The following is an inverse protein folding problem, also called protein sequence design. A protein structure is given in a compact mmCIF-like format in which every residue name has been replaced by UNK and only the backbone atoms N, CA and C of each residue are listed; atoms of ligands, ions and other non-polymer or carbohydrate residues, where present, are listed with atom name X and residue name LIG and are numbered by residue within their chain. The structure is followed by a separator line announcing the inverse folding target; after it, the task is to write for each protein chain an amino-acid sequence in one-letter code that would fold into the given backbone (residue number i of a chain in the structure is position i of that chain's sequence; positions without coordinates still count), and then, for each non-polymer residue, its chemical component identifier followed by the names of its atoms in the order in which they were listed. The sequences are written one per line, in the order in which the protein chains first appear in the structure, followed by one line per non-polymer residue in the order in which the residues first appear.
data_IF_912731214132
#
_entry.id   IF_912731214132
#
_cell.length_a   1.000
_cell.length_b   1.000
_cell.length_c   1.000
_cell.angle_alpha   90.00
_cell.angle_beta   90.00
_cell.angle_gamma   90.00
#
_symmetry.space_group_name_H-M   'P 1'
#
loop_
_entity.id
_entity.type
_entity.pdbx_description
1 polymer ?
#
# COMPACT_ATOMS: atom_id res chain seq x y z
N UNK A 1 -25.64 -27.70 -9.02
CA UNK A 1 -24.21 -28.25 -8.85
C UNK A 1 -22.82 -27.85 -8.67
N UNK A 2 -22.28 -28.24 -7.53
CA UNK A 2 -21.15 -27.38 -7.24
C UNK A 2 -20.29 -29.01 -7.46
N UNK A 3 -19.32 -28.87 -8.39
CA UNK A 3 -18.42 -29.71 -8.72
C UNK A 3 -17.33 -29.71 -8.29
N UNK A 4 -17.27 -31.11 -7.40
CA UNK A 4 -16.15 -31.29 -6.73
C UNK A 4 -15.14 -31.23 -7.59
N UNK A 5 -13.79 -30.86 -7.10
CA UNK A 5 -12.88 -31.64 -8.66
C UNK A 5 -12.04 -32.33 -7.28
N UNK A 6 -12.36 -33.48 -7.45
CA UNK A 6 -11.14 -34.74 -6.93
C UNK A 6 -10.53 -34.79 -8.10
N UNK A 7 -9.28 -34.47 -7.42
CA UNK A 7 -7.95 -34.51 -7.99
C UNK A 7 -7.09 -35.40 -7.54
N UNK A 8 -7.52 -36.88 -7.75
CA UNK A 8 -7.64 -38.08 -7.86
C UNK A 8 -7.54 -38.75 -9.64
N UNK A 9 -6.96 -37.89 -10.56
CA UNK A 9 -6.52 -38.63 -11.87
C UNK A 9 -5.63 -38.76 -12.34
N UNK A 10 -5.49 -39.91 -12.90
CA UNK A 10 -3.91 -40.27 -13.50
C UNK A 10 -3.26 -38.99 -14.30
N UNK A 11 -2.04 -39.06 -14.26
CA UNK A 11 -1.72 -37.94 -15.32
C UNK A 11 -2.53 -37.98 -16.92
N UNK A 12 -2.57 -39.17 -17.06
CA UNK A 12 -2.97 -39.28 -18.52
C UNK A 12 -3.97 -39.15 -19.11
N UNK A 13 -5.38 -38.91 -17.50
CA UNK A 13 -6.93 -38.42 -17.67
C UNK A 13 -6.48 -36.81 -17.65
N UNK A 14 -5.25 -36.13 -17.20
CA UNK A 14 -5.14 -35.20 -17.67
C UNK A 14 -4.96 -34.13 -18.48
N UNK A 15 -4.07 -35.18 -19.59
CA UNK A 15 -3.53 -35.20 -20.59
C UNK A 15 -4.59 -34.85 -21.68
N UNK A 16 -5.41 -36.47 -21.70
CA UNK A 16 -6.45 -35.74 -22.06
C UNK A 16 -7.53 -35.31 -21.97
N UNK A 17 -7.68 -34.67 -20.79
CA UNK A 17 -9.14 -33.93 -20.77
C UNK A 17 -8.38 -32.56 -21.45
N UNK A 18 -6.98 -31.69 -21.03
CA UNK A 18 -6.20 -30.82 -21.55
C UNK A 18 -6.63 -31.00 -22.81
N UNK A 19 -6.44 -32.38 -23.98
CA UNK A 19 -6.75 -32.19 -25.39
C UNK A 19 -7.82 -32.23 -25.47
N UNK A 20 -8.61 -32.43 -25.16
CA UNK A 20 -10.50 -31.81 -25.25
C UNK A 20 -10.79 -30.67 -25.31
N UNK A 21 -10.27 -30.20 -24.18
CA UNK A 21 -10.90 -29.13 -24.12
C UNK A 21 -10.08 -27.97 -25.02
N UNK A 22 -8.74 -28.07 -25.66
CA UNK A 22 -7.90 -27.33 -26.76
C UNK A 22 -8.37 -27.93 -28.05
N UNK A 23 -9.07 -28.97 -28.37
CA UNK A 23 -9.65 -29.28 -29.74
C UNK A 23 -11.28 -28.37 -29.70
N UNK A 24 -11.67 -29.16 -28.72
CA UNK A 24 -12.90 -27.93 -28.28
C UNK A 24 -13.08 -26.16 -28.84
N UNK A 25 -11.73 -25.91 -28.29
CA UNK A 25 -11.52 -24.75 -28.72
C UNK A 25 -11.67 -24.19 -30.22
N UNK A 26 -10.52 -25.42 -30.64
CA UNK A 26 -9.90 -24.98 -32.11
C UNK A 26 -11.55 -26.12 -33.40
N UNK A 27 -12.10 -26.43 -32.68
CA UNK A 27 -13.20 -26.86 -33.51
C UNK A 27 -12.65 -28.27 -34.23
N UNK A 28 -11.10 -28.66 -33.94
CA UNK A 28 -10.38 -30.30 -34.49
C UNK A 28 -10.45 -30.93 -33.84
N UNK A 29 -9.92 -32.38 -33.82
CA UNK A 29 -9.32 -33.07 -33.32
C UNK A 29 -8.07 -33.59 -33.14
N UNK A 30 -7.21 -32.51 -33.79
CA UNK A 30 -5.92 -33.07 -34.81
C UNK A 30 -4.67 -33.03 -33.00
N UNK A 31 -4.98 -32.35 -31.95
CA UNK A 31 -4.06 -32.01 -30.96
C UNK A 31 -4.52 -33.62 -30.11
N UNK A 32 -5.76 -34.01 -29.98
CA UNK A 32 -6.33 -35.08 -29.19
C UNK A 32 -5.42 -36.72 -29.76
N UNK A 33 -5.82 -36.24 -31.16
CA UNK A 33 -4.66 -37.28 -31.94
C UNK A 33 -3.75 -37.89 -32.26
N UNK A 34 -2.83 -36.41 -32.37
CA UNK A 34 -1.27 -36.18 -31.70
C UNK A 34 -0.71 -36.78 -30.86
N UNK A 35 -1.72 -36.23 -29.74
CA UNK A 35 -1.28 -36.82 -28.36
C UNK A 35 -1.39 -38.63 -27.86
N UNK A 36 -2.19 -39.11 -28.86
CA UNK A 36 -2.09 -40.74 -28.78
C UNK A 36 -1.09 -41.17 -29.56
N UNK A 37 -0.21 -40.29 -30.22
CA UNK A 37 1.59 -40.91 -30.58
C UNK A 37 2.33 -40.99 -29.69
N UNK A 38 2.31 -40.54 -28.47
CA UNK A 38 3.47 -40.05 -27.34
C UNK A 38 2.41 -40.97 -26.00
N UNK A 39 1.30 -41.50 -26.15
CA UNK A 39 0.71 -42.26 -25.35
C UNK A 39 1.20 -43.63 -25.44
N UNK A 40 1.65 -44.76 -24.57
CA UNK A 40 1.43 -46.15 -24.85
C UNK A 40 0.25 -46.47 -24.52
N UNK A 41 -0.37 -48.02 -25.59
CA UNK A 41 -1.22 -48.55 -26.02
C UNK A 41 -1.62 -48.90 -24.13
N UNK A 42 -1.08 -49.16 -23.25
CA UNK A 42 -1.50 -49.90 -21.94
C UNK A 42 -1.16 -48.49 -21.18
N UNK A 43 -2.19 -49.14 -19.87
CA UNK A 43 -2.18 -48.41 -18.58
C UNK A 43 -1.27 -47.68 -17.91
N UNK A 44 -1.14 -46.53 -17.93
CA UNK A 44 -0.28 -45.74 -17.73
C UNK A 44 0.29 -46.29 -16.01
N UNK A 45 1.63 -45.68 -15.97
CA UNK A 45 2.53 -45.49 -14.67
C UNK A 45 2.99 -44.24 -15.35
N UNK A 46 3.62 -43.40 -14.47
CA UNK A 46 4.51 -42.34 -14.16
C UNK A 46 6.08 -42.31 -14.73
N UNK A 47 6.14 -43.96 -13.80
CA UNK A 47 7.49 -44.47 -14.06
C UNK A 47 8.01 -45.10 -15.16
N UNK A 48 7.04 -45.38 -16.17
CA UNK A 48 6.96 -45.70 -17.39
C UNK A 48 7.47 -44.69 -19.00
N UNK A 49 7.52 -43.38 -18.63
CA UNK A 49 7.49 -42.82 -19.75
C UNK A 49 9.15 -42.62 -19.73
N UNK A 50 9.72 -43.09 -20.40
CA UNK A 50 11.18 -42.21 -21.12
C UNK A 50 11.21 -40.78 -21.01
N UNK A 51 12.86 -40.25 -20.31
CA UNK A 51 12.65 -38.53 -20.61
C UNK A 51 12.57 -38.22 -21.87
N UNK A 52 12.63 -38.53 -23.04
CA UNK A 52 12.52 -38.47 -24.49
C UNK A 52 10.99 -38.39 -24.62
N UNK A 53 10.60 -39.00 -24.34
CA UNK A 53 8.89 -38.95 -24.56
C UNK A 53 8.28 -37.76 -23.60
N UNK A 54 8.55 -37.82 -22.29
CA UNK A 54 7.97 -36.31 -21.42
C UNK A 54 9.18 -35.17 -22.67
N UNK A 55 9.60 -34.80 -22.54
CA UNK A 55 10.22 -33.87 -22.99
C UNK A 55 9.22 -33.44 -24.46
N UNK A 56 8.73 -34.49 -25.39
CA UNK A 56 8.10 -34.14 -26.66
C UNK A 56 7.07 -33.73 -26.15
N UNK A 57 6.23 -34.59 -25.53
CA UNK A 57 4.74 -34.13 -24.51
C UNK A 57 5.10 -33.01 -24.38
N UNK A 58 5.55 -32.17 -23.81
CA UNK A 58 6.01 -30.76 -22.95
C UNK A 58 6.00 -29.90 -24.15
N UNK A 59 6.46 -30.08 -25.02
CA UNK A 59 6.96 -29.44 -26.59
C UNK A 59 5.64 -28.96 -27.23
N UNK A 60 4.92 -30.24 -27.59
CA UNK A 60 3.91 -30.55 -28.30
C UNK A 60 2.90 -29.80 -27.55
N UNK A 61 2.53 -29.95 -25.85
CA UNK A 61 1.32 -29.14 -25.29
C UNK A 61 1.74 -27.75 -25.38
N UNK A 62 3.21 -26.89 -25.24
CA UNK A 62 3.36 -25.77 -25.31
C UNK A 62 2.99 -25.41 -26.46
N UNK A 63 3.89 -25.88 -27.47
CA UNK A 63 3.26 -25.59 -29.08
C UNK A 63 1.77 -24.92 -29.20
N UNK A 64 0.72 -25.87 -28.63
CA UNK A 64 -0.20 -25.58 -28.87
C UNK A 64 -1.25 -24.46 -27.37
N UNK A 65 -0.59 -24.52 -26.34
CA UNK A 65 -0.40 -23.78 -25.33
C UNK A 65 -0.48 -22.42 -25.59
N UNK A 66 -0.73 -21.41 -26.66
CA UNK A 66 -0.27 -20.49 -27.28
C UNK A 66 -1.08 -18.92 -26.52
N UNK A 67 -0.77 -17.78 -26.31
CA UNK A 67 -1.68 -17.00 -25.83
C UNK A 67 -3.33 -16.62 -26.74
N UNK A 68 -3.08 -16.96 -27.94
CA UNK A 68 -3.84 -16.48 -28.84
C UNK A 68 -5.19 -17.91 -28.59
N UNK A 69 -4.29 -19.15 -28.54
CA UNK A 69 -5.50 -20.34 -28.62
C UNK A 69 -6.24 -20.21 -26.96
N UNK A 70 -5.57 -19.58 -25.76
CA UNK A 70 -6.22 -19.55 -24.23
C UNK A 70 -6.94 -18.51 -24.49
N UNK A 71 -6.96 -17.33 -24.75
CA UNK A 71 -7.81 -16.23 -25.15
C UNK A 71 -9.32 -16.62 -25.67
N UNK A 72 -9.29 -17.59 -26.68
CA UNK A 72 -10.84 -17.93 -26.82
C UNK A 72 -11.57 -18.37 -25.49
N UNK A 73 -10.80 -19.22 -24.78
CA UNK A 73 -11.50 -19.42 -23.80
C UNK A 73 -13.00 -18.95 -23.10
N UNK A 74 -13.68 -18.88 -22.10
CA UNK A 74 -14.24 -18.15 -21.25
C UNK A 74 -13.70 -18.03 -19.80
N UNK A 75 -13.53 -17.25 -19.08
CA UNK A 75 -13.21 -16.72 -17.67
C UNK A 75 -13.52 -17.82 -17.04
N UNK A 76 -14.30 -18.45 -17.47
CA UNK A 76 -14.62 -19.34 -16.07
C UNK A 76 -13.86 -20.55 -16.78
N UNK A 77 -13.66 -21.04 -17.78
CA UNK A 77 -12.96 -21.86 -17.97
C UNK A 77 -10.94 -21.70 -17.92
N UNK A 78 -10.87 -20.81 -18.35
CA UNK A 78 -9.44 -20.39 -18.18
C UNK A 78 -8.38 -20.79 -17.05
N UNK A 79 -9.11 -20.20 -15.89
CA UNK A 79 -7.86 -20.93 -14.59
C UNK A 79 -7.70 -22.06 -14.31
N UNK A 80 -9.11 -23.09 -14.08
CA UNK A 80 -9.04 -24.38 -14.01
C UNK A 80 -8.14 -25.00 -15.59
N UNK A 81 -8.22 -24.35 -16.71
CA UNK A 81 -7.81 -25.38 -18.02
C UNK A 81 -6.30 -24.97 -17.73
N UNK A 82 -5.88 -23.49 -17.02
CA UNK A 82 -4.10 -22.74 -16.39
C UNK A 82 -3.75 -23.57 -15.61
N UNK A 83 -4.65 -24.01 -14.16
CA UNK A 83 -4.06 -24.84 -13.51
C UNK A 83 -3.43 -26.68 -14.12
N UNK A 84 -4.53 -26.80 -14.90
CA UNK A 84 -4.09 -28.26 -15.51
C UNK A 84 -3.04 -28.19 -16.30
N UNK A 85 -3.07 -26.93 -16.95
CA UNK A 85 -1.72 -26.86 -17.60
C UNK A 85 -0.48 -26.87 -17.09
N UNK A 86 -0.62 -26.36 -15.73
CA UNK A 86 0.49 -26.41 -14.87
C UNK A 86 0.87 -27.27 -14.35
N UNK A 87 -0.34 -27.84 -13.83
CA UNK A 87 -0.39 -29.61 -13.37
C UNK A 87 0.42 -30.42 -14.15
N UNK A 88 0.30 -30.91 -15.75
CA UNK A 88 0.66 -31.80 -16.47
C UNK A 88 2.36 -31.16 -16.90
N UNK A 89 2.35 -29.94 -17.12
CA UNK A 89 4.01 -29.38 -17.24
C UNK A 89 4.94 -29.61 -16.08
N UNK A 90 4.22 -29.46 -14.76
CA UNK A 90 4.84 -29.82 -13.38
C UNK A 90 5.78 -31.54 -13.21
N UNK A 91 4.41 -32.16 -13.75
CA UNK A 91 4.40 -33.83 -13.89
C UNK A 91 5.12 -34.46 -15.00
N UNK A 92 5.24 -33.45 -16.02
CA UNK A 92 6.13 -33.85 -16.93
C UNK A 92 7.59 -34.02 -16.85
N UNK A 93 8.05 -32.47 -16.59
CA UNK A 93 9.02 -32.37 -16.03
C UNK A 93 9.34 -32.03 -14.67
N UNK A 94 9.94 -30.83 -13.96
CA UNK A 94 10.08 -30.32 -12.69
C UNK A 94 9.16 -29.58 -12.09
N UNK A 95 8.30 -29.91 -11.03
CA UNK A 95 7.74 -27.93 -10.32
C UNK A 95 8.92 -27.17 -10.41
N UNK A 96 9.91 -27.19 -9.84
CA UNK A 96 11.55 -26.05 -9.98
C UNK A 96 11.54 -25.75 -11.40
N UNK A 97 11.37 -26.24 -12.39
CA UNK A 97 11.95 -26.00 -14.03
C UNK A 97 10.43 -25.23 -14.26
N UNK A 98 9.29 -25.54 -13.83
CA UNK A 98 8.08 -24.94 -14.71
C UNK A 98 8.07 -23.40 -13.85
N UNK A 99 7.39 -23.57 -12.47
CA UNK A 99 6.88 -21.90 -11.80
C UNK A 99 8.31 -21.32 -11.21
N UNK A 100 9.48 -22.19 -10.52
CA UNK A 100 10.78 -21.66 -10.13
C UNK A 100 11.45 -21.28 -11.37
N UNK A 101 11.34 -20.36 -12.63
CA UNK A 101 11.99 -20.14 -13.74
C UNK A 101 11.34 -19.34 -14.39
N UNK A 102 12.23 -18.42 -14.41
CA UNK A 102 11.45 -16.65 -14.96
C UNK A 102 11.00 -17.12 -16.40
N UNK A 103 12.08 -17.64 -17.10
CA UNK A 103 12.18 -18.37 -18.59
C UNK A 103 10.71 -19.01 -19.10
N UNK A 104 10.36 -19.41 -17.96
CA UNK A 104 9.20 -20.54 -18.19
C UNK A 104 8.17 -20.36 -19.02
N UNK A 105 7.60 -20.67 -20.23
CA UNK A 105 6.74 -19.95 -21.16
C UNK A 105 5.19 -19.59 -20.48
N UNK A 106 5.29 -20.37 -19.39
CA UNK A 106 3.89 -19.91 -18.70
C UNK A 106 3.57 -18.28 -18.29
N UNK A 107 4.86 -17.89 -18.04
CA UNK A 107 4.50 -16.51 -17.54
C UNK A 107 4.35 -15.14 -18.75
N UNK A 108 5.14 -15.85 -19.58
CA UNK A 108 4.53 -15.48 -21.28
C UNK A 108 3.41 -15.06 -21.36
N UNK A 109 2.79 -16.54 -21.40
CA UNK A 109 1.47 -16.38 -21.81
C UNK A 109 0.69 -15.92 -21.19
N UNK A 110 0.62 -15.69 -19.94
CA UNK A 110 -0.19 -15.02 -18.52
C UNK A 110 -0.82 -13.49 -19.32
N UNK A 111 0.96 -12.92 -19.24
CA UNK A 111 1.19 -12.05 -19.36
C UNK A 111 0.21 -11.37 -20.88
N UNK A 112 0.76 -12.35 -22.22
CA UNK A 112 -0.11 -11.89 -23.06
C UNK A 112 -1.28 -12.37 -23.09
N UNK A 113 -2.07 -13.19 -22.23
CA UNK A 113 -3.29 -13.32 -22.11
C UNK A 113 -3.85 -11.86 -21.83
N UNK A 114 -3.31 -11.55 -20.76
CA UNK A 114 -4.32 -10.35 -20.04
C UNK A 114 -4.79 -9.09 -21.00
N UNK A 115 -5.63 -8.90 -20.81
CA UNK A 115 -6.75 -7.66 -21.38
C UNK A 115 -5.56 -6.43 -20.84
N UNK A 116 -5.10 -5.59 -22.24
CA UNK A 116 -4.79 -4.38 -21.97
C UNK A 116 -5.41 -3.55 -21.93
N UNK A 117 -6.61 -3.29 -21.97
CA UNK A 117 -7.75 -2.54 -21.55
C UNK A 117 -8.86 -3.19 -21.04
N UNK A 118 -9.87 -2.30 -19.75
CA UNK A 118 -10.46 -3.03 -19.12
C UNK A 118 -11.79 -3.41 -20.04
N UNK A 119 -12.18 -5.20 -19.84
CA UNK A 119 -13.03 -5.24 -20.88
C UNK A 119 -14.50 -4.77 -20.57
N UNK A 120 -15.26 -4.26 -21.92
CA UNK A 120 -16.38 -3.73 -22.14
C UNK A 120 -17.08 -4.80 -20.82
N UNK A 121 -18.84 -4.37 -20.67
CA UNK A 121 -19.67 -4.61 -19.97
C UNK A 121 -20.06 -5.30 -20.97
N UNK A 122 -20.20 -5.78 -21.97
CA UNK A 122 -21.13 -6.49 -23.24
C UNK A 122 -20.10 -7.31 -23.37
N UNK A 123 -18.35 -7.47 -22.78
CA UNK A 123 -18.12 -8.70 -23.69
C UNK A 123 -18.04 -9.30 -22.36
N UNK A 124 -19.26 -10.33 -22.15
CA UNK A 124 -18.81 -11.80 -21.47
C UNK A 124 -17.94 -12.69 -21.80
N UNK A 125 -17.67 -12.82 -22.63
CA UNK A 125 -16.61 -14.14 -22.90
C UNK A 125 -14.99 -13.87 -22.48
N UNK A 126 -14.48 -12.65 -22.84
CA UNK A 126 -13.55 -11.84 -22.58
C UNK A 126 -12.60 -12.68 -20.67
N UNK A 127 -11.53 -12.96 -20.75
CA UNK A 127 -10.95 -13.32 -19.63
C UNK A 127 -11.15 -12.43 -18.60
N UNK A 128 -10.68 -12.12 -17.85
CA UNK A 128 -10.70 -10.69 -17.09
C UNK A 128 -9.09 -10.60 -16.37
N UNK A 129 -8.60 -9.81 -15.81
CA UNK A 129 -7.22 -9.69 -15.32
C UNK A 129 -7.43 -10.06 -13.63
N UNK A 130 -8.92 -10.44 -13.36
CA UNK A 130 -8.52 -10.87 -11.81
C UNK A 130 -8.41 -12.45 -11.94
N UNK A 131 -8.71 -12.96 -13.18
CA UNK A 131 -8.76 -14.56 -13.33
C UNK A 131 -7.05 -14.33 -13.30
N UNK A 132 -6.12 -13.85 -14.65
CA UNK A 132 -4.59 -13.94 -14.08
C UNK A 132 -4.18 -13.22 -12.98
N UNK A 133 -4.80 -12.99 -12.19
CA UNK A 133 -3.81 -12.06 -11.06
C UNK A 133 -4.53 -13.11 -9.67
N UNK A 134 -5.51 -13.86 -9.83
CA UNK A 134 -5.74 -15.25 -9.60
C UNK A 134 -4.78 -16.16 -9.60
N UNK A 135 -4.61 -16.51 -10.61
CA UNK A 135 -3.45 -17.59 -11.07
C UNK A 135 -1.94 -16.94 -10.40
N UNK A 136 -1.56 -16.08 -10.91
CA UNK A 136 -0.41 -15.07 -10.41
C UNK A 136 -0.05 -15.22 -8.88
N UNK A 137 -1.29 -14.86 -7.83
CA UNK A 137 -1.52 -15.09 -6.54
C UNK A 137 -0.73 -16.42 -6.41
N UNK A 138 -1.77 -17.53 -6.63
CA UNK A 138 -1.31 -19.28 -6.67
C UNK A 138 -0.35 -19.09 -6.62
N UNK A 139 0.82 -19.23 -7.95
CA UNK A 139 1.83 -18.99 -7.76
C UNK A 139 2.42 -18.84 -6.91
N UNK A 140 2.52 -17.54 -6.70
CA UNK A 140 3.41 -16.72 -5.94
C UNK A 140 3.66 -17.63 -4.58
N UNK A 141 2.68 -17.74 -3.90
CA UNK A 141 2.55 -19.03 -2.64
C UNK A 141 2.76 -19.90 -2.99
N UNK A 142 2.59 -20.72 -4.50
CA UNK A 142 3.45 -21.82 -4.44
C UNK A 142 5.15 -21.70 -4.35
N UNK A 143 5.81 -20.95 -4.75
CA UNK A 143 7.49 -20.60 -5.22
C UNK A 143 7.96 -20.40 -3.49
N UNK A 144 9.06 -21.00 -3.77
CA UNK A 144 10.25 -21.13 -2.27
C UNK A 144 9.60 -19.62 -1.65
N UNK A 145 10.23 -19.06 -0.39
CA UNK A 145 10.43 -17.66 0.11
C UNK A 145 11.64 -16.97 -0.23
N UNK A 146 12.82 -17.96 -0.53
CA UNK A 146 13.99 -17.42 -0.95
C UNK A 146 14.11 -17.10 -2.18
N UNK A 147 12.89 -17.83 -3.70
CA UNK A 147 12.79 -17.79 -4.59
C UNK A 147 13.26 -16.51 -5.58
N UNK A 148 13.99 -16.32 -6.11
CA UNK A 148 13.96 -14.86 -6.72
C UNK A 148 12.68 -14.69 -7.71
N UNK A 149 12.20 -15.80 -8.34
CA UNK A 149 11.26 -15.91 -9.31
C UNK A 149 9.78 -15.22 -8.79
N UNK A 150 9.97 -15.09 -7.16
CA UNK A 150 8.55 -14.43 -6.54
C UNK A 150 8.70 -13.25 -6.75
N UNK A 151 10.00 -12.34 -6.84
CA UNK A 151 10.23 -10.86 -7.08
C UNK A 151 9.58 -10.91 -8.70
N UNK A 152 10.26 -11.36 -9.81
CA UNK A 152 9.41 -11.64 -10.78
C UNK A 152 7.91 -11.54 -10.85
N UNK A 153 7.27 -12.38 -10.26
CA UNK A 153 6.08 -12.72 -9.90
C UNK A 153 5.27 -11.24 -9.50
N UNK A 154 5.79 -10.73 -9.15
CA UNK A 154 5.13 -9.60 -7.90
C UNK A 154 4.87 -8.97 -8.98
N UNK A 155 5.99 -8.15 -9.83
CA UNK A 155 6.48 -7.56 -10.85
C UNK A 155 5.34 -7.41 -11.72
N UNK A 156 5.32 -8.50 -12.24
CA UNK A 156 3.79 -9.20 -12.93
C UNK A 156 2.70 -8.39 -12.71
N UNK A 157 2.36 -9.22 -11.45
CA UNK A 157 1.18 -8.53 -10.58
C UNK A 157 1.00 -6.94 -10.95
N UNK A 158 2.26 -6.54 -10.26
CA UNK A 158 1.48 -4.80 -10.24
C UNK A 158 1.58 -4.39 -11.45
N UNK A 159 2.22 -5.19 -12.53
CA UNK A 159 1.88 -4.73 -14.15
C UNK A 159 0.31 -4.70 -14.13
N UNK A 160 -0.39 -6.17 -14.07
CA UNK A 160 -1.61 -6.21 -14.28
C UNK A 160 -2.49 -5.49 -13.75
N UNK A 161 -2.23 -5.17 -12.95
CA UNK A 161 -2.64 -3.95 -11.74
C UNK A 161 -2.84 -2.59 -12.18
N UNK A 162 -1.88 -1.94 -12.88
CA UNK A 162 -1.73 -0.97 -13.23
C UNK A 162 -2.58 -0.88 -14.52
N UNK A 163 -2.61 -2.08 -15.10
CA UNK A 163 -3.23 -1.96 -16.70
C UNK A 163 -4.32 -2.43 -16.59
N UNK A 164 -5.47 -3.75 -15.81
CA UNK A 164 -6.53 -3.57 -15.62
C UNK A 164 -7.45 -2.21 -14.71
N UNK A 165 -6.73 -1.44 -14.43
CA UNK A 165 -8.37 -0.47 -13.82
C UNK A 165 -9.02 -0.89 -12.42
N UNK A 166 -8.34 -2.24 -11.83
CA UNK A 166 -8.91 -2.81 -11.07
C UNK A 166 -8.38 -1.79 -9.77
N UNK A 167 -9.53 -1.66 -8.68
CA UNK A 167 -8.85 -0.28 -7.53
C UNK A 167 -7.95 -1.04 -6.89
N UNK A 168 -6.59 -0.28 -6.55
CA UNK A 168 -6.17 -0.42 -5.80
C UNK A 168 -6.44 -0.72 -4.13
N UNK A 169 -7.70 -0.19 -3.50
CA UNK A 169 -7.57 -0.02 -2.21
C UNK A 169 -8.36 -2.01 -1.89
N UNK A 170 -8.72 -2.83 -2.84
CA UNK A 170 -9.15 -3.98 -2.68
C UNK A 170 -7.44 -5.42 -2.37
N UNK A 171 -5.90 -4.40 -3.26
CA UNK A 171 -5.12 -5.58 -3.17
C UNK A 171 -4.24 -4.62 -2.38
N UNK A 172 -4.25 -3.04 -1.93
CA UNK A 172 -3.16 -2.60 -0.81
C UNK A 172 -2.75 -3.34 0.40
N UNK A 173 -3.53 -4.29 1.20
CA UNK A 173 -3.69 -5.02 2.51
C UNK A 173 -3.07 -5.78 2.07
N UNK A 174 -3.06 -6.97 1.17
CA UNK A 174 -2.70 -7.64 0.65
C UNK A 174 -1.19 -8.09 0.46
N UNK A 175 -0.45 -7.16 -0.19
CA UNK A 175 0.52 -6.82 -0.86
C UNK A 175 1.41 -6.16 0.08
N UNK A 176 0.83 -4.40 0.15
CA UNK A 176 1.54 -3.88 1.24
C UNK A 176 2.49 -4.51 2.68
N UNK A 177 1.39 -4.64 3.52
CA UNK A 177 1.69 -5.38 4.33
C UNK A 177 3.52 -6.23 4.66
N UNK A 178 3.18 -6.84 3.66
CA UNK A 178 4.31 -8.20 3.72
C UNK A 178 5.27 -7.86 2.36
N UNK A 179 5.07 -6.58 1.67
CA UNK A 179 5.83 -6.13 0.42
C UNK A 179 7.48 -6.28 1.04
N UNK A 180 7.84 -5.72 1.56
CA UNK A 180 9.62 -5.45 2.38
C UNK A 180 10.09 -6.00 3.15
N UNK A 181 9.32 -7.47 3.46
CA UNK A 181 9.65 -8.59 4.14
C UNK A 181 10.02 -9.73 2.95
N UNK A 182 8.87 -9.65 1.84
CA UNK A 182 8.76 -10.46 1.16
C UNK A 182 10.39 -10.14 -0.15
N UNK A 183 10.45 -9.28 -0.21
CA UNK A 183 11.50 -8.79 -1.09
C UNK A 183 12.78 -8.80 -0.19
N UNK A 184 12.86 -8.79 0.66
CA UNK A 184 13.95 -9.47 1.65
C UNK A 184 14.42 -10.55 1.95
N UNK A 185 13.42 -11.52 2.09
CA UNK A 185 13.56 -12.75 1.88
C UNK A 185 14.20 -13.74 0.87
N UNK A 186 13.75 -12.55 -0.16
CA UNK A 186 14.54 -13.14 -1.37
C UNK A 186 15.58 -12.78 -1.75
N UNK A 187 16.36 -11.86 -0.96
CA UNK A 187 18.05 -11.51 -0.83
C UNK A 187 17.96 -10.80 -2.06
N UNK A 188 17.23 -9.54 -2.19
CA UNK A 188 17.00 -8.86 -3.57
C UNK A 188 17.84 -7.91 -3.29
N UNK A 189 18.60 -7.28 -4.40
CA UNK A 189 19.27 -6.02 -3.77
C UNK A 189 18.39 -4.68 -3.61
N UNK A 190 18.82 -4.04 -3.10
CA UNK A 190 18.14 -2.61 -2.52
C UNK A 190 17.48 -1.88 -3.30
N UNK A 191 18.35 -1.39 -4.32
CA UNK A 191 17.93 -0.65 -5.77
C UNK A 191 16.60 -1.36 -6.27
N UNK A 192 16.42 -2.58 -6.12
CA UNK A 192 15.43 -3.15 -6.93
C UNK A 192 14.11 -3.18 -6.02
N UNK A 193 14.38 -3.48 -4.61
CA UNK A 193 13.12 -3.18 -3.01
C UNK A 193 13.09 -2.00 -3.54
N UNK A 194 13.75 -0.82 -3.55
CA UNK A 194 13.24 0.70 -3.46
C UNK A 194 12.54 0.62 -5.15
N UNK A 195 12.94 0.24 -6.03
CA UNK A 195 12.10 0.34 -7.57
C UNK A 195 10.61 0.04 -7.39
N UNK A 196 10.71 -1.46 -7.14
CA UNK A 196 9.35 -1.80 -6.39
C UNK A 196 8.19 -1.57 -5.67
N UNK A 197 9.13 -1.09 -4.15
CA UNK A 197 8.35 -0.22 -3.58
C UNK A 197 7.71 0.60 -3.79
N UNK A 198 8.04 1.50 -4.60
CA UNK A 198 7.85 2.59 -5.20
C UNK A 198 6.77 2.78 -6.88
N UNK A 199 6.91 1.49 -7.53
CA UNK A 199 6.25 1.18 -8.47
C UNK A 199 4.86 0.68 -7.75
N UNK A 200 4.92 -0.01 -6.75
CA UNK A 200 3.76 -0.48 -5.93
C UNK A 200 3.32 1.27 -5.06
N UNK A 201 3.55 1.48 -4.68
CA UNK A 201 3.01 3.01 -4.06
C UNK A 201 2.86 3.89 -5.38
N UNK A 202 3.13 3.92 -6.51
CA UNK A 202 2.33 4.63 -7.67
C UNK A 202 0.96 3.95 -8.22
N UNK A 203 0.46 3.03 -7.80
CA UNK A 203 -0.47 2.21 -8.06
C UNK A 203 -1.86 3.32 -7.10
N UNK A 204 -1.61 3.93 -6.07
CA UNK A 204 -2.28 4.60 -5.40
C UNK A 204 -2.27 5.86 -6.05
N UNK A 205 -3.67 5.66 -6.87
CA UNK A 205 -4.14 7.13 -7.57
C UNK A 205 -5.28 8.26 -6.54
N UNK A 206 -5.18 7.23 -5.37
CA UNK A 206 -5.78 8.31 -4.18
C UNK A 206 -5.30 8.86 -3.49
N UNK A 207 -4.01 8.38 -3.33
CA UNK A 207 -3.09 9.07 -2.19
C UNK A 207 -3.40 8.88 -0.82
N UNK A 208 -3.85 7.45 -0.40
CA UNK A 208 -4.09 6.75 0.50
C UNK A 208 -3.48 7.07 1.84
N UNK A 209 -3.77 7.43 3.00
CA UNK A 209 -3.66 7.16 4.57
C UNK A 209 -2.32 5.95 4.52
N UNK A 210 -2.93 4.74 4.13
CA UNK A 210 -2.60 3.69 4.09
C UNK A 210 -0.91 3.78 3.31
N UNK A 211 -0.95 4.47 2.17
CA UNK A 211 0.19 4.52 1.53
C UNK A 211 1.30 5.44 2.28
N UNK A 212 0.77 6.43 2.89
CA UNK A 212 1.55 7.19 3.58
C UNK A 212 2.29 6.36 4.89
N UNK A 213 1.26 5.49 5.46
CA UNK A 213 2.05 4.42 6.66
C UNK A 213 3.37 3.58 5.90
N UNK A 214 2.49 3.06 4.82
CA UNK A 214 4.11 2.35 4.08
C UNK A 214 5.17 3.36 3.83
N UNK A 215 4.95 4.36 3.37
CA UNK A 215 6.44 5.26 2.81
C UNK A 215 6.57 5.57 4.06
N UNK A 216 6.13 5.89 5.94
CA UNK A 216 6.97 5.88 6.76
C UNK A 216 7.66 4.58 7.02
N UNK A 217 7.10 3.67 7.39
CA UNK A 217 7.75 2.43 7.21
C UNK A 217 8.81 1.68 6.65
N UNK A 218 8.61 2.39 5.01
CA UNK A 218 10.37 2.16 4.41
C UNK A 218 11.30 3.05 4.97
N UNK A 219 10.81 4.38 4.65
CA UNK A 219 11.81 5.75 5.13
C UNK A 219 12.48 5.43 6.20
N UNK A 220 11.68 4.67 7.25
CA UNK A 220 12.57 4.62 8.84
C UNK A 220 13.63 3.79 8.90
N UNK A 221 13.47 2.87 7.35
CA UNK A 221 15.01 1.89 7.34
C UNK A 221 15.73 2.23 5.94
N UNK A 222 15.39 2.87 5.20
CA UNK A 222 15.57 3.38 4.51
C UNK A 222 16.21 4.55 4.15
N UNK A 223 17.15 5.12 3.42
CA UNK A 223 17.74 6.18 3.00
C UNK A 223 17.33 6.60 1.64
N UNK A 224 16.87 7.83 1.13
CA UNK A 224 16.29 8.36 0.26
C UNK A 224 17.31 8.81 -0.98
N UNK A 225 17.47 8.64 -2.20
CA UNK A 225 17.66 9.20 -3.27
C UNK A 225 16.64 10.51 -3.56
N UNK A 226 17.52 11.49 -4.27
CA UNK A 226 16.57 12.89 -4.72
C UNK A 226 15.67 12.63 -5.16
N UNK A 227 15.30 11.58 -6.29
CA UNK A 227 14.39 11.30 -7.37
C UNK A 227 13.03 10.48 -6.29
N UNK A 228 13.43 9.85 -5.49
CA UNK A 228 12.70 9.22 -4.22
C UNK A 228 11.88 10.25 -3.23
N UNK A 229 12.63 11.40 -2.98
CA UNK A 229 12.19 12.31 -2.08
C UNK A 229 11.08 13.05 -2.77
N UNK A 230 11.49 13.47 -4.06
CA UNK A 230 10.36 13.81 -5.06
C UNK A 230 9.04 13.22 -4.77
N UNK A 231 9.19 12.04 -5.12
CA UNK A 231 8.03 11.26 -5.17
C UNK A 231 7.37 10.92 -4.20
N UNK A 232 8.13 10.96 -2.97
CA UNK A 232 7.30 11.01 -1.22
C UNK A 232 6.48 12.52 -1.21
N UNK A 233 7.21 13.60 -1.65
CA UNK A 233 7.11 15.10 -1.55
C UNK A 233 5.54 15.12 -2.38
N UNK A 234 5.44 14.83 -3.26
CA UNK A 234 4.54 14.77 -4.45
C UNK A 234 3.06 13.91 -4.48
N UNK A 235 3.97 12.92 -3.68
CA UNK A 235 2.48 11.76 -2.70
C UNK A 235 1.65 12.54 -1.50
N UNK A 236 2.98 13.07 -0.63
CA UNK A 236 2.00 13.66 0.24
C UNK A 236 1.47 14.89 0.59
N UNK A 237 2.43 15.72 -0.73
CA UNK A 237 1.07 17.18 -0.95
C UNK A 237 0.16 16.76 -2.08
N UNK A 238 -0.01 16.04 -2.26
CA UNK A 238 -1.13 15.38 -3.31
C UNK A 238 -2.45 14.31 -1.99
N UNK A 239 -1.91 13.70 -1.60
CA UNK A 239 -3.00 13.10 -0.25
C UNK A 239 -4.11 14.15 0.62
N UNK A 240 -5.09 13.09 0.81
CA UNK A 240 -6.00 14.10 1.41
C UNK A 240 -5.82 14.42 3.10
N UNK A 241 -4.67 13.40 3.35
CA UNK A 241 -4.28 13.79 4.37
C UNK A 241 -3.57 15.37 4.61
N UNK A 242 -3.98 15.89 5.66
CA UNK A 242 -3.73 17.31 5.86
C UNK A 242 -1.64 17.65 6.24
N UNK A 243 -2.34 17.04 8.05
CA UNK A 243 -0.75 16.87 8.31
C UNK A 243 -0.03 15.51 7.99
N UNK A 244 1.41 15.85 7.26
CA UNK A 244 1.94 14.65 7.00
C UNK A 244 3.36 14.70 7.55
N UNK A 245 3.50 15.84 8.76
CA UNK A 245 4.60 15.83 9.46
C UNK A 245 5.66 14.65 9.95
N UNK A 246 4.39 13.42 10.38
CA UNK A 246 4.91 12.52 10.57
C UNK A 246 5.47 11.34 9.62
N UNK A 247 5.62 11.77 8.17
CA UNK A 247 6.51 11.21 7.76
C UNK A 247 7.92 11.48 7.50
N UNK A 248 8.17 12.90 8.20
CA UNK A 248 9.74 13.61 8.64
C UNK A 248 10.39 12.79 9.57
N UNK A 249 10.67 11.23 9.24
CA UNK A 249 11.66 11.20 10.45
C UNK A 249 13.63 11.19 10.12
N UNK A 250 14.54 11.13 10.27
CA UNK A 250 15.87 11.27 10.22
C UNK A 250 16.14 11.35 8.56
N UNK A 251 15.92 10.23 8.45
CA UNK A 251 16.33 9.85 6.90
C UNK A 251 15.72 10.58 6.13
N UNK A 252 14.52 11.06 6.43
CA UNK A 252 13.39 11.59 5.39
C UNK A 252 14.25 13.28 5.21
N UNK A 253 14.39 14.08 6.83
CA UNK A 253 14.75 15.01 7.42
C UNK A 253 16.69 15.58 6.87
N UNK A 254 17.44 14.23 6.13
CA UNK A 254 18.76 14.23 6.08
C UNK A 254 18.03 14.45 4.77
N UNK A 255 17.66 13.77 4.31
CA UNK A 255 17.37 14.14 2.31
C UNK A 255 16.86 14.86 1.64
N UNK A 256 15.48 15.88 2.79
CA UNK A 256 15.55 17.25 2.80
C UNK A 256 16.74 17.88 2.85
N UNK A 257 17.83 18.30 4.16
CA UNK A 257 18.18 19.41 4.25
C UNK A 257 19.31 18.99 3.11
N UNK A 258 19.84 17.87 2.51
CA UNK A 258 20.86 17.90 1.23
C UNK A 258 20.16 18.28 -0.07
N UNK A 259 19.00 18.18 -0.17
CA UNK A 259 18.35 18.71 -1.51
C UNK A 259 17.53 19.99 -1.22
N UNK A 260 17.65 20.72 -0.53
CA UNK A 260 16.59 22.03 0.11
C UNK A 260 16.84 23.26 -1.27
N UNK A 261 18.12 23.21 -2.35
CA UNK A 261 17.92 23.52 -3.34
C UNK A 261 16.69 23.41 -4.22
N UNK A 262 15.61 22.32 -4.06
CA UNK A 262 14.92 22.17 -4.87
C UNK A 262 13.82 22.66 -4.41
N UNK A 263 13.21 23.28 -5.95
CA UNK A 263 11.94 24.39 -5.46
C UNK A 263 10.86 23.17 -4.65
N UNK A 264 10.69 22.31 -5.26
CA UNK A 264 9.59 21.39 -4.26
C UNK A 264 10.02 21.00 -2.85
N UNK A 265 11.44 20.23 -2.67
CA UNK A 265 11.85 20.24 -1.50
C UNK A 265 11.50 21.47 -0.64
N UNK A 266 11.67 22.58 -0.85
CA UNK A 266 11.45 24.12 -0.20
C UNK A 266 10.04 24.17 -0.01
N UNK A 267 9.31 24.01 -0.53
CA UNK A 267 7.81 23.93 -1.22
C UNK A 267 7.13 22.99 0.31
N UNK A 268 7.91 21.88 0.33
CA UNK A 268 7.08 20.86 1.32
C UNK A 268 7.81 21.17 2.58
N UNK A 269 9.45 21.19 2.74
CA UNK A 269 9.36 22.27 3.67
C UNK A 269 8.51 22.89 4.89
N UNK A 270 8.29 24.02 3.75
CA UNK A 270 7.57 25.35 4.31
C UNK A 270 6.00 24.61 4.57
N UNK A 271 5.45 23.97 3.96
CA UNK A 271 4.41 23.17 4.16
C UNK A 271 4.25 21.96 5.46
N UNK A 272 5.34 21.45 5.61
CA UNK A 272 5.40 20.59 7.43
C UNK A 272 5.64 21.47 8.14
N UNK A 273 6.18 22.79 8.29
CA UNK A 273 6.57 23.63 9.26
C UNK A 273 5.00 24.67 9.21
N UNK A 274 3.82 24.54 8.87
CA UNK A 274 2.75 25.39 8.76
C UNK A 274 2.99 26.44 8.15
N UNK A 275 3.44 26.84 6.90
CA UNK A 275 3.52 27.92 6.39
C UNK A 275 2.20 28.15 5.52
N UNK A 276 1.89 29.35 5.33
CA UNK A 276 1.09 29.45 4.03
C UNK A 276 1.63 29.35 2.70
N UNK A 277 0.87 28.31 1.87
CA UNK A 277 1.25 28.54 0.17
C UNK A 277 1.00 29.09 -0.29
N UNK A 278 0.96 29.70 -0.81
CA UNK A 278 0.40 30.79 -2.02
C UNK A 278 0.02 30.09 -3.51
N UNK A 279 -1.05 29.72 -3.93
CA UNK A 279 -1.46 29.32 -5.29
C UNK A 279 -0.40 29.36 -6.31
N UNK A 280 0.32 30.64 -6.47
CA UNK A 280 0.68 30.75 -7.52
C UNK A 280 2.81 29.95 -7.35
N UNK A 281 2.84 29.78 -6.10
CA UNK A 281 3.98 28.93 -5.89
C UNK A 281 4.06 27.48 -6.23
N UNK A 282 2.51 27.30 -6.26
CA UNK A 282 2.63 25.36 -6.46
C UNK A 282 2.89 24.89 -8.02
N UNK A 283 3.83 23.98 -8.36
CA UNK A 283 3.95 23.67 -9.74
C UNK A 283 2.59 23.16 -10.01
N UNK A 284 2.50 23.30 -11.52
CA UNK A 284 1.10 23.27 -11.96
C UNK A 284 0.99 21.34 -12.11
N UNK A 285 1.94 20.40 -12.08
CA UNK A 285 1.58 19.25 -11.54
C UNK A 285 1.12 18.48 -10.52
N UNK A 286 0.71 19.51 -9.45
CA UNK A 286 0.55 19.47 -8.27
C UNK A 286 -1.23 19.88 -8.12
N UNK A 287 -1.78 19.72 -7.20
CA UNK A 287 -3.40 20.55 -6.86
C UNK A 287 -3.08 21.80 -5.92
N UNK A 288 -2.96 22.33 -6.78
CA UNK A 288 -2.74 23.85 -5.99
C UNK A 288 -3.35 24.23 -5.05
N UNK A 289 -4.44 24.82 -5.41
CA UNK A 289 -6.33 25.14 -4.28
C UNK A 289 -6.18 24.60 -3.37
N UNK A 290 -5.83 23.08 -3.43
CA UNK A 290 -5.93 21.52 -2.19
C UNK A 290 -4.75 22.09 -1.48
N UNK A 291 -3.73 22.38 -2.28
CA UNK A 291 -2.53 22.11 -0.89
C UNK A 291 -2.63 23.59 -0.04
N UNK A 292 -2.80 24.88 -1.30
CA UNK A 292 -3.48 25.69 -0.62
C UNK A 292 -4.44 26.12 0.88
N UNK A 293 -5.35 25.62 0.99
CA UNK A 293 -6.27 24.98 1.70
C UNK A 293 -5.98 24.95 2.62
N UNK A 294 -4.58 23.22 2.35
CA UNK A 294 -4.25 22.48 3.55
C UNK A 294 -3.33 23.48 4.63
N UNK A 295 -2.49 24.26 3.29
CA UNK A 295 -1.67 24.58 3.96
C UNK A 295 -2.21 25.67 5.34
N UNK A 296 -3.17 26.48 4.85
CA UNK A 296 -4.26 27.71 5.86
C UNK A 296 -4.73 26.52 6.85
N UNK A 297 -5.19 25.49 6.68
CA UNK A 297 -5.22 24.85 8.30
C UNK A 297 -4.14 24.55 8.99
N UNK A 298 -2.86 24.04 8.16
CA UNK A 298 -1.95 23.36 9.17
C UNK A 298 -1.15 25.11 10.05
N UNK A 299 -1.06 26.30 9.18
CA UNK A 299 -0.64 27.52 9.90
C UNK A 299 -1.42 28.12 11.05
N UNK A 300 -2.98 27.64 11.16
CA UNK A 300 -3.90 27.76 12.49
C UNK A 300 -3.53 26.99 12.91
N UNK A 301 -3.36 25.69 12.90
CA UNK A 301 -2.59 24.74 13.63
C UNK A 301 -1.45 24.68 14.64
N UNK A 302 -0.49 25.53 13.78
CA UNK A 302 0.71 26.11 14.11
C UNK A 302 0.47 27.27 15.38
N UNK A 303 -0.44 28.29 14.85
CA UNK A 303 -0.42 29.52 15.68
C UNK A 303 -1.13 28.87 16.91
N UNK A 304 -2.49 28.32 16.95
CA UNK A 304 -2.87 27.57 18.31
C UNK A 304 -1.52 26.94 18.99
N UNK A 305 -0.95 25.58 18.16
CA UNK A 305 0.26 25.48 18.99
C UNK A 305 1.28 25.96 19.49
N UNK A 306 1.49 27.55 19.02
CA UNK A 306 2.58 28.32 20.02
C UNK A 306 2.30 29.00 20.84
N UNK A 307 1.07 29.66 20.65
CA UNK A 307 0.41 30.11 21.90
C UNK A 307 -0.31 29.49 22.62
N UNK A 308 -0.38 28.61 22.90
CA UNK A 308 -0.32 27.66 23.97
C UNK A 308 0.71 27.09 24.62
N UNK A 309 2.15 27.56 23.68
CA UNK A 309 3.51 27.06 24.22
C UNK A 309 4.41 28.11 24.94
N UNK A 310 3.68 29.55 24.64
CA UNK A 310 4.47 30.30 24.91
C UNK A 310 3.65 31.26 26.10
N UNK A 311 2.65 30.75 26.76
CA UNK A 311 1.68 31.52 28.10
C UNK A 311 2.46 30.31 29.53
N UNK A 312 2.70 31.42 30.33
CA UNK A 312 2.69 30.63 31.85
C UNK A 312 1.09 30.08 32.52
N UNK A 313 0.45 30.60 32.15
CA UNK A 313 -0.65 30.45 31.86
C UNK A 313 -1.41 29.23 31.43
N UNK A 314 -1.29 27.87 32.02
CA UNK A 314 -2.15 27.06 30.89
C UNK A 314 -3.11 27.00 30.34
N UNK A 315 -4.22 28.40 30.73
CA UNK A 315 -6.02 28.62 30.31
C UNK A 315 -5.66 29.82 29.26
N UNK A 316 -4.61 30.25 28.78
CA UNK A 316 -4.80 30.53 27.42
C UNK A 316 -5.27 29.71 26.24
N UNK A 317 -6.56 28.87 26.54
CA UNK A 317 -7.52 28.40 25.81
C UNK A 317 -8.80 28.68 24.71
N UNK A 318 -9.05 30.46 24.88
CA UNK A 318 -10.01 31.07 24.59
C UNK A 318 -8.85 32.33 23.86
N UNK A 319 -9.58 32.04 22.57
CA UNK A 319 -9.18 32.97 21.28
C UNK A 319 -10.09 33.82 20.79
N UNK A 320 -10.05 35.23 20.55
CA UNK A 320 -10.51 35.78 19.88
C UNK A 320 -10.38 35.74 18.45
N UNK A 321 -11.27 36.03 17.14
CA UNK A 321 -10.98 35.46 15.74
C UNK A 321 -10.34 36.86 15.21
N UNK A 322 -10.23 38.37 16.19
CA UNK A 322 -9.21 38.92 15.79
C UNK A 322 -7.87 39.15 15.92
N UNK A 323 -7.39 37.99 17.00
CA UNK A 323 -6.00 37.79 17.36
C UNK A 323 -5.39 36.89 16.79
N UNK A 324 -6.19 36.04 15.67
CA UNK A 324 -5.57 35.11 14.46
C UNK A 324 -5.45 36.09 13.25
N UNK A 325 -4.41 35.57 13.05
CA UNK A 325 -3.31 36.02 11.65
C UNK A 325 -4.18 35.44 10.66
N UNK A 326 -4.51 36.43 9.12
CA UNK A 326 -4.59 35.82 7.80
C UNK A 326 -5.63 35.14 8.27
N UNK A 327 -7.02 36.35 8.95
CA UNK A 327 -8.41 35.83 8.96
C UNK A 327 -8.33 37.46 8.24
N UNK A 328 -9.12 37.09 6.84
CA UNK A 328 -9.75 38.05 5.65
C UNK A 328 -11.46 38.27 6.57
N UNK A 329 -11.92 38.01 7.01
CA UNK A 329 -13.47 37.63 7.47
C UNK A 329 -13.74 36.69 8.45
N UNK A 330 -14.73 36.61 9.32
CA UNK A 330 -15.48 35.74 10.49
C UNK A 330 -16.09 34.44 10.26
N UNK A 331 -16.18 34.64 8.61
CA UNK A 331 -16.91 33.41 7.72
C UNK A 331 -15.95 32.82 7.03
N UNK A 332 -14.86 33.11 6.58
CA UNK A 332 -13.63 32.61 6.06
C UNK A 332 -12.93 31.99 7.12
N UNK A 333 -12.45 32.86 8.34
CA UNK A 333 -11.75 31.74 9.50
C UNK A 333 -12.97 30.34 10.10
N UNK A 334 -14.57 31.09 9.97
CA UNK A 334 -15.13 29.56 10.18
C UNK A 334 -15.29 28.32 9.62
N UNK A 335 -14.86 28.63 8.07
CA UNK A 335 -15.13 27.62 7.23
C UNK A 335 -13.45 26.58 7.36
N UNK A 336 -12.22 27.32 7.62
CA UNK A 336 -11.18 26.94 7.46
C UNK A 336 -11.30 25.96 9.01
N UNK A 337 -11.55 26.72 9.79
CA UNK A 337 -11.50 26.22 11.51
C UNK A 337 -12.28 25.12 11.45
N UNK A 338 -13.34 24.83 10.75
CA UNK A 338 -14.21 23.71 10.89
C UNK A 338 -14.07 22.70 10.02
N UNK A 339 -13.19 23.08 8.58
CA UNK A 339 -11.88 21.40 8.37
C UNK A 339 -10.81 21.27 8.89
N UNK A 340 -10.13 22.26 9.10
CA UNK A 340 -9.26 21.84 10.36
C UNK A 340 -9.93 21.08 11.63
N UNK A 341 -11.33 21.09 12.29
CA UNK A 341 -11.24 20.47 13.19
C UNK A 341 -11.52 18.83 12.37
N UNK A 342 -12.26 19.01 11.27
CA UNK A 342 -12.67 17.69 10.56
C UNK A 342 -11.41 16.72 9.95
N UNK A 343 -10.51 17.56 9.86
CA UNK A 343 -8.90 17.04 9.55
C UNK A 343 -8.40 16.30 11.00
N UNK A 344 -9.00 16.78 12.16
CA UNK A 344 -8.50 16.53 13.47
C UNK A 344 -6.94 17.41 13.97
N UNK A 345 -6.52 18.18 13.10
CA UNK A 345 -5.33 18.81 13.61
C UNK A 345 -5.96 19.44 14.56
N UNK A 346 -6.96 20.29 14.75
CA UNK A 346 -7.27 20.88 15.95
C UNK A 346 -8.76 20.59 16.69
N UNK A 347 -9.14 20.58 18.14
CA UNK A 347 -10.37 19.94 18.75
C UNK A 347 -10.73 21.34 19.51
N UNK A 348 -11.53 21.12 19.62
CA UNK A 348 -12.64 22.58 20.28
C UNK A 348 -13.85 23.00 20.48
N UNK A 349 -14.18 24.41 20.52
CA UNK A 349 -15.74 24.86 20.57
C UNK A 349 -15.09 26.30 19.78
N UNK A 350 -16.55 26.26 19.37
CA UNK A 350 -16.64 27.82 18.58
C UNK A 350 -17.61 28.03 19.07
N UNK A 351 -17.96 29.69 19.69
CA UNK A 351 -19.04 30.66 19.74
C UNK A 351 -19.10 31.47 19.15
N UNK A 352 -19.87 32.06 17.94
CA UNK A 352 -20.09 32.49 16.92
C UNK A 352 -20.13 34.02 17.34
N UNK A 353 -20.97 34.07 18.11
CA UNK A 353 -21.79 35.42 19.05
C UNK A 353 -21.13 36.21 19.42
N UNK A 354 -20.17 35.52 20.14
CA UNK A 354 -19.01 36.46 21.00
C UNK A 354 -17.58 36.20 20.04
N UNK A 355 -17.45 35.62 18.44
CA UNK A 355 -16.66 35.57 18.01
C UNK A 355 -15.27 34.98 18.76
N UNK A 356 -15.70 33.97 19.56
CA UNK A 356 -14.49 33.48 20.29
C UNK A 356 -14.61 31.87 20.02
N UNK A 357 -13.01 31.60 20.03
CA UNK A 357 -12.67 29.69 20.06
C UNK A 357 -12.40 29.58 21.20
N UNK A 358 -12.43 28.08 21.69
CA UNK A 358 -11.96 27.22 22.60
C UNK A 358 -11.49 26.22 22.27
N UNK A 359 -10.43 26.29 22.34
CA UNK A 359 -9.23 25.44 22.24
C UNK A 359 -8.90 24.36 23.19
N UNK A 360 -9.75 22.88 22.77
CA UNK A 360 -9.19 21.76 23.87
C UNK A 360 -7.75 20.89 23.52
N UNK A 361 -7.78 20.85 22.30
CA UNK A 361 -6.05 20.44 22.09
C UNK A 361 -5.80 20.48 20.76
N UNK A 362 -4.55 20.60 19.89
CA UNK A 362 -3.90 20.90 18.79
C UNK A 362 -2.76 19.98 18.68
N UNK A 363 -2.71 19.53 17.65
CA UNK A 363 -1.53 18.84 17.20
C UNK A 363 -0.16 19.25 16.96
N UNK A 364 1.06 19.29 17.80
CA UNK A 364 2.18 19.56 17.80
C UNK A 364 3.33 19.42 16.63
N UNK A 365 3.59 20.14 15.86
CA UNK A 365 4.69 19.84 14.85
C UNK A 365 6.01 19.32 15.58
N UNK A 366 6.04 18.07 15.46
CA UNK A 366 7.10 17.63 15.75
C UNK A 366 8.23 16.93 15.22
N UNK A 367 9.33 17.86 14.18
CA UNK A 367 9.49 17.40 12.77
C UNK A 367 11.17 16.72 13.06
N UNK A 368 11.97 15.57 12.68
CA UNK A 368 12.78 14.86 12.84
C UNK A 368 14.28 15.67 12.39
N UNK A 369 15.27 15.78 13.29
CA UNK A 369 16.20 16.42 12.49
C UNK A 369 16.30 18.15 13.00
N UNK A 370 15.45 18.30 13.97
CA UNK A 370 15.25 19.85 14.21
C UNK A 370 15.35 19.43 15.73
N UNK A 371 15.34 21.12 16.53
CA UNK A 371 15.56 21.11 17.71
C UNK A 371 14.41 21.32 18.69
N UNK A 372 13.72 20.18 18.74
CA UNK A 372 12.49 19.82 19.18
C UNK A 372 12.65 19.93 21.40
N UNK A 373 13.83 20.35 21.99
CA UNK A 373 14.08 20.58 22.97
C UNK A 373 12.91 21.22 24.13
N UNK A 374 12.51 22.22 23.57
CA UNK A 374 12.03 23.26 24.18
C UNK A 374 10.34 22.64 24.18
N UNK A 375 9.90 21.65 23.26
CA UNK A 375 8.73 20.68 23.20
C UNK A 375 8.41 20.01 24.24
N UNK A 376 9.62 19.24 24.45
CA UNK A 376 9.92 18.07 24.98
C UNK A 376 10.34 19.18 26.88
N UNK A 377 10.67 19.79 27.01
CA UNK A 377 11.05 20.34 28.26
C UNK A 377 9.22 20.87 29.07
N UNK A 378 8.38 21.23 27.68
CA UNK A 378 7.25 21.72 28.47
C UNK A 378 6.47 20.68 29.14
N UNK A 379 6.87 19.46 28.25
CA UNK A 379 5.62 18.31 28.60
C UNK A 379 6.18 17.18 29.96
N UNK A 380 8.05 17.93 29.88
CA UNK A 380 8.30 17.51 31.19
C UNK A 380 7.67 17.99 31.93
N UNK A 381 7.56 19.39 32.26
CA UNK A 381 7.14 20.30 33.19
C UNK A 381 5.61 19.78 33.85
N UNK A 382 4.68 19.50 32.07
CA UNK A 382 3.62 18.89 32.73
C UNK A 382 3.08 17.71 33.46
N UNK A 383 4.43 16.48 33.13
CA UNK A 383 4.53 15.55 33.73
C UNK A 383 4.84 15.89 35.41
N UNK A 384 5.58 16.40 35.84
CA UNK A 384 6.33 16.47 36.91
C UNK A 384 4.97 17.58 37.48
N UNK A 385 4.26 18.21 36.81
CA UNK A 385 2.94 18.93 37.71
C UNK A 385 1.93 17.62 38.19
N UNK A 386 1.53 16.57 36.95
CA UNK A 386 0.67 16.18 37.18
C UNK A 386 1.13 14.93 38.21
N UNK A 387 2.61 14.41 38.30
CA UNK A 387 2.91 13.46 39.44
C UNK A 387 3.26 14.52 40.96
N UNK A 388 3.19 15.46 40.85
CA UNK A 388 2.96 16.35 42.33
C UNK A 388 1.56 16.22 42.25
N UNK A 389 0.68 16.93 41.81
CA UNK A 389 -0.58 16.79 42.13
C UNK A 389 -1.02 15.69 42.72
N UNK A 390 -0.94 14.07 42.07
CA UNK A 390 -1.11 12.95 42.24
C UNK A 390 -0.45 12.49 43.41
N UNK A 391 0.74 12.58 43.91
CA UNK A 391 0.86 12.52 45.23
C UNK A 391 0.80 13.42 46.33
N UNK A 392 -0.02 14.41 46.00
CA UNK A 392 -0.78 15.26 47.13
C UNK A 392 -2.29 14.68 47.32
N UNK A 393 -2.84 14.33 46.30
CA UNK A 393 -4.15 13.64 46.34
C UNK A 393 -3.77 12.25 47.18
N UNK A 394 -2.89 11.49 47.21
CA UNK A 394 -2.68 10.46 47.64
C UNK A 394 -2.29 10.92 49.13
N UNK A 395 -1.44 11.60 49.59
CA UNK A 395 -1.59 12.37 50.89
C UNK A 395 -2.41 12.75 51.63
N UNK A 396 -3.58 13.37 51.03
CA UNK A 396 -4.53 13.80 51.41
C UNK A 396 -5.56 12.82 51.80
N UNK A 397 -5.50 11.63 51.00
CA UNK A 397 -6.66 10.31 51.20
C UNK A 397 -5.70 9.75 52.01
N UNK A 398 -4.67 9.38 52.66
CA UNK A 398 -3.44 8.56 53.50
C UNK A 398 -4.17 9.21 54.43
N UNK A 399 -4.09 10.88 55.03
CA UNK A 399 -3.71 11.47 55.64
C UNK A 399 -5.74 11.37 56.66
N UNK A 400 -6.86 11.03 55.16
CA UNK A 400 -8.03 11.21 56.00
C UNK A 400 -8.21 9.91 56.74
N UNK A 401 -7.18 8.66 55.66
CA UNK A 401 -7.58 7.31 56.29
C UNK A 401 -7.29 7.24 58.02
N UNK A 402 -6.16 7.67 57.98
CA UNK A 402 -5.27 7.55 59.62
C UNK A 402 -6.34 8.45 60.43
N UNK A 403 -6.55 9.77 59.81
CA UNK A 403 -7.34 10.20 61.04
C UNK A 403 -9.03 9.59 61.58
N UNK A 404 -9.50 8.93 60.44
CA UNK A 404 -10.92 7.86 60.38
C UNK A 404 -10.25 6.78 61.60
N UNK A 405 -9.21 6.08 61.50
CA UNK A 405 -8.82 5.17 62.02
C UNK A 405 -8.35 5.48 63.83
N UNK A 406 -7.61 6.75 63.98
CA UNK A 406 -7.54 7.55 65.02
C UNK A 406 -8.92 7.82 65.41
N UNK A 407 -10.11 8.49 65.21
CA UNK A 407 -11.11 9.13 65.49
C UNK A 407 -12.23 7.44 65.77
N UNK A 408 -12.01 6.53 65.29
CA UNK A 408 -13.05 5.17 65.75
C UNK A 408 -12.42 3.87 67.09
N UNK A 409 -11.00 5.05 67.30
CA UNK A 409 -10.06 3.92 68.77
C UNK A 409 -10.52 4.79 69.77
N UNK A 410 -11.08 6.56 69.88
CA UNK A 410 -11.53 6.84 70.91
C UNK A 410 -13.17 7.11 71.22
#
# INVERSE_FOLDING_TARGET
MASVIVVDTELEDSIREYGQIIDSINNTTDFSTALKSFLPEASWTQQQLSNDAKAGLSKEILTVSTSETLKKLTDKEFEPTFYLLIHILSQLSSHDEILNNVKSPIYTILFEVNPKQPPSLRDRRSIKSTSVLSILSTIFNLLPKESKTRVYVLENVLKVIKTSGIDFSLIQDNIGTNLLQWLQETKTNQDEIKAIFWDFIELDGEYSQKSLEYIKSFTSSNALSKEELLKLVKFALSSKIVDVSFLVNNNVAQALSANSSEPLVTLFQKYVHGEIIPAEQIPSDLPADFINSKSKILALAKFFADSTAAGSDHDAIVFKYSEIPNVASSLEFEEILIEAIKAGVIEGKLNQLDETFYLTRVNRFIIAGEDNSKNWTQVKLALEQWQSSLTDINDIVKTARENIVNNNTN
#
